data_IF_229758022823
#
_entry.id   IF_229758022823
#
_cell.length_a   1.000
_cell.length_b   1.000
_cell.length_c   1.000
_cell.angle_alpha   90.00
_cell.angle_beta   90.00
_cell.angle_gamma   90.00
#
_symmetry.space_group_name_H-M   'P 1'
#
loop_
_entity.id
_entity.type
_entity.pdbx_description
1 polymer ?
#
# COMPACT_ATOMS: atom_id res chain seq x y z
N UNK A 1 -24.19 -7.66 -20.10
CA UNK A 1 -22.78 -8.11 -20.00
C UNK A 1 -22.43 -8.93 -18.36
N UNK A 2 -21.67 -10.18 -18.46
CA UNK A 2 -21.82 -11.01 -17.49
C UNK A 2 -20.79 -10.07 -16.22
N UNK A 3 -21.39 -9.81 -14.72
CA UNK A 3 -20.70 -8.86 -13.78
C UNK A 3 -20.13 -10.03 -13.17
N UNK A 4 -18.88 -10.33 -13.10
CA UNK A 4 -17.75 -11.02 -11.89
C UNK A 4 -17.48 -10.39 -10.61
N UNK A 5 -17.94 -11.07 -9.63
CA UNK A 5 -17.21 -10.61 -8.41
C UNK A 5 -15.77 -11.51 -7.71
N UNK A 6 -15.32 -11.56 -7.01
CA UNK A 6 -14.42 -12.18 -6.45
C UNK A 6 -14.19 -11.10 -4.82
N UNK A 7 -13.88 -12.35 -3.43
CA UNK A 7 -13.51 -12.36 -2.39
C UNK A 7 -11.96 -12.18 -2.28
N UNK A 8 -11.33 -11.52 -1.40
CA UNK A 8 -9.70 -12.58 -1.13
C UNK A 8 -9.57 -12.03 0.45
N UNK A 9 -8.99 -12.83 1.28
CA UNK A 9 -8.18 -12.32 2.78
C UNK A 9 -6.97 -12.18 2.26
N UNK A 10 -6.69 -10.96 2.71
CA UNK A 10 -5.10 -10.27 2.99
C UNK A 10 -4.20 -11.05 4.14
N UNK A 11 -3.49 -11.93 4.18
CA UNK A 11 -2.62 -12.38 4.83
C UNK A 11 -1.48 -11.71 5.28
N UNK A 12 -0.56 -11.87 6.56
CA UNK A 12 0.16 -11.48 6.96
C UNK A 12 1.71 -11.39 6.04
N UNK A 13 2.34 -9.98 5.54
CA UNK A 13 3.46 -9.82 4.96
C UNK A 13 2.29 -9.39 3.17
N UNK A 14 1.45 -9.16 3.25
CA UNK A 14 0.80 -8.77 2.16
C UNK A 14 0.30 -9.52 0.89
N UNK A 15 0.61 -10.91 1.43
CA UNK A 15 -0.69 -12.09 0.39
C UNK A 15 -1.32 -11.50 0.27
N UNK A 16 -2.43 -11.82 -0.91
CA UNK A 16 -3.75 -12.03 -1.27
C UNK A 16 -3.82 -13.73 -1.45
N UNK A 17 -5.22 -14.03 -1.11
CA UNK A 17 -5.95 -15.57 -1.21
C UNK A 17 -6.75 -15.23 -1.26
N UNK A 18 -7.54 -15.80 -2.53
CA UNK A 18 -8.75 -15.47 -3.15
C UNK A 18 -9.95 -16.66 -1.92
N UNK A 19 -10.99 -16.07 -1.17
CA UNK A 19 -11.86 -17.04 -0.83
C UNK A 19 -13.19 -16.72 -0.68
N UNK A 20 -14.22 -18.23 -0.34
CA UNK A 20 -15.59 -17.98 -0.93
C UNK A 20 -16.25 -16.52 -0.44
N UNK A 21 -17.17 -16.75 -1.23
CA UNK A 21 -18.08 -14.89 -1.68
C UNK A 21 -18.75 -15.55 -0.28
N UNK A 22 -18.82 -15.41 0.64
CA UNK A 22 -19.71 -14.76 1.77
C UNK A 22 -19.57 -14.01 3.03
N UNK A 23 -20.68 -13.33 3.79
CA UNK A 23 -20.63 -12.50 5.12
C UNK A 23 -19.69 -13.00 6.00
N UNK A 24 -19.67 -14.00 6.17
CA UNK A 24 -19.23 -15.10 7.22
C UNK A 24 -17.48 -14.75 7.09
N UNK A 25 -17.03 -14.42 5.90
CA UNK A 25 -15.59 -14.19 5.93
C UNK A 25 -15.51 -12.49 6.31
N UNK A 26 -16.24 -11.57 7.23
CA UNK A 26 -16.47 -10.45 7.45
C UNK A 26 -15.89 -10.22 8.67
N UNK A 27 -14.43 -11.34 9.24
CA UNK A 27 -14.11 -11.59 10.56
C UNK A 27 -13.11 -10.44 11.55
N UNK A 28 -13.63 -10.02 12.58
CA UNK A 28 -12.62 -8.72 12.93
C UNK A 28 -11.14 -8.74 13.22
N UNK A 29 -10.65 -9.82 13.04
CA UNK A 29 -9.39 -10.09 12.79
C UNK A 29 -8.58 -10.49 11.27
N UNK A 30 -9.64 -9.82 10.47
CA UNK A 30 -8.63 -9.81 9.29
C UNK A 30 -9.33 -8.93 8.41
N UNK A 31 -8.04 -8.73 7.31
CA UNK A 31 -8.93 -7.77 6.17
C UNK A 31 -9.32 -8.22 5.05
N UNK A 32 -10.31 -7.74 4.18
CA UNK A 32 -11.21 -8.53 3.12
C UNK A 32 -10.93 -7.53 2.34
N UNK A 33 -10.61 -7.94 1.35
CA UNK A 33 -10.92 -7.59 0.05
C UNK A 33 -11.74 -7.60 -1.25
N UNK A 34 -13.04 -6.94 -1.41
CA UNK A 34 -14.06 -7.32 -1.92
C UNK A 34 -13.94 -6.50 -3.61
N UNK A 35 -13.32 -7.36 -4.90
CA UNK A 35 -13.66 -7.09 -6.18
C UNK A 35 -14.78 -7.03 -6.49
N UNK A 36 -15.99 -6.47 -7.80
CA UNK A 36 -16.66 -6.27 -7.68
C UNK A 36 -16.81 -5.31 -9.17
N UNK A 37 -17.10 -5.92 -10.78
CA UNK A 37 -17.39 -5.14 -11.51
C UNK A 37 -18.79 -4.80 -12.14
N UNK A 38 -19.79 -5.25 -11.51
CA UNK A 38 -20.99 -4.79 -11.54
C UNK A 38 -21.16 -2.99 -10.78
N UNK A 39 -19.99 -2.86 -9.66
CA UNK A 39 -20.36 -1.43 -9.28
C UNK A 39 -18.86 -0.76 -9.55
N UNK A 40 -18.40 -1.28 -10.04
CA UNK A 40 -16.96 -0.87 -10.40
C UNK A 40 -16.07 -0.42 -9.75
N UNK A 41 -16.07 -0.90 -8.76
CA UNK A 41 -15.21 -1.00 -7.16
C UNK A 41 -14.70 -2.14 -6.78
N UNK A 42 -13.80 -1.40 -5.93
CA UNK A 42 -12.99 -2.36 -4.87
C UNK A 42 -13.31 -2.24 -3.86
N UNK A 43 -13.80 -3.00 -3.19
CA UNK A 43 -14.02 -2.42 -1.39
C UNK A 43 -13.06 -2.90 -0.57
N UNK A 44 -12.29 -2.57 0.19
CA UNK A 44 -11.22 -3.09 1.37
C UNK A 44 -12.06 -2.68 2.68
N UNK A 45 -12.26 -3.61 3.64
CA UNK A 45 -13.07 -3.91 4.64
C UNK A 45 -12.22 -4.28 6.04
N UNK A 46 -11.93 -3.53 6.65
CA UNK A 46 -10.67 -3.77 8.01
C UNK A 46 -11.69 -4.35 8.78
N UNK A 47 -11.10 -5.58 9.85
CA UNK A 47 -12.02 -5.96 10.66
C UNK A 47 -11.45 -5.22 12.32
N UNK A 48 -12.49 -5.00 12.96
CA UNK A 48 -12.04 -4.23 14.44
C UNK A 48 -10.94 -4.55 15.22
N UNK A 49 -10.14 -5.69 14.86
CA UNK A 49 -9.11 -6.52 16.14
C UNK A 49 -7.94 -6.05 14.95
N UNK A 50 -7.99 -5.24 13.74
CA UNK A 50 -6.62 -5.40 12.64
C UNK A 50 -5.69 -4.30 12.64
N UNK A 51 -4.33 -4.10 13.26
CA UNK A 51 -3.15 -3.20 13.15
C UNK A 51 -3.30 -2.39 12.54
N UNK A 52 -2.13 -1.68 12.72
CA UNK A 52 -2.16 -0.15 11.78
C UNK A 52 -1.17 -0.74 10.43
N UNK A 53 -0.11 -1.98 10.55
CA UNK A 53 0.69 -2.43 9.91
C UNK A 53 -0.15 -3.44 9.24
N UNK A 54 -1.12 -4.14 9.49
CA UNK A 54 -2.00 -4.95 8.30
C UNK A 54 -3.03 -4.36 7.49
N UNK A 55 -3.50 -3.14 7.82
CA UNK A 55 -4.45 -2.16 7.64
C UNK A 55 -3.64 -1.62 6.60
N UNK A 56 -2.49 -0.74 6.40
CA UNK A 56 -2.08 -0.54 5.26
C UNK A 56 -1.52 -1.60 4.40
N UNK A 57 -0.98 -2.66 4.66
CA UNK A 57 -0.58 -3.92 3.60
C UNK A 57 -1.94 -3.82 2.63
N UNK A 58 -2.73 -4.44 3.41
CA UNK A 58 -3.97 -4.29 2.89
C UNK A 58 -5.06 -3.46 1.92
N UNK A 59 -4.82 -2.42 2.66
CA UNK A 59 -4.69 -0.69 1.34
C UNK A 59 -3.77 -0.59 -0.05
N UNK A 60 -2.68 -1.80 -0.03
CA UNK A 60 -2.05 -1.26 -0.79
C UNK A 60 -2.28 -2.41 -1.50
N UNK A 61 -2.66 -3.58 -1.26
CA UNK A 61 -2.92 -4.76 -2.01
C UNK A 61 -4.41 -4.48 -2.90
N UNK A 62 -5.57 -3.96 -1.79
CA UNK A 62 -6.43 -2.89 -2.47
C UNK A 62 -6.37 -2.29 -3.73
N UNK A 63 -5.50 -1.43 -3.50
CA UNK A 63 -4.84 -0.41 -4.80
C UNK A 63 -4.11 -1.23 -6.29
N UNK A 64 -3.46 -1.82 -5.79
CA UNK A 64 -2.82 -2.84 -6.86
C UNK A 64 -4.15 -3.31 -7.66
N UNK A 65 -4.63 -4.39 -6.69
CA UNK A 65 -6.09 -4.69 -7.61
C UNK A 65 -6.92 -3.71 -8.43
N UNK A 66 -7.40 -2.48 -7.86
CA UNK A 66 -7.98 -1.40 -8.47
C UNK A 66 -7.60 -1.20 -9.58
N UNK A 67 -6.25 -1.22 -10.20
CA UNK A 67 -5.71 -0.52 -11.67
C UNK A 67 -5.83 -2.30 -12.20
N UNK A 68 -5.53 -3.54 -11.82
CA UNK A 68 -4.61 -4.24 -12.42
C UNK A 68 -5.44 -5.40 -12.64
N UNK A 69 -6.88 -5.40 -11.77
CA UNK A 69 -7.60 -7.00 -11.75
C UNK A 69 -6.59 -8.18 -10.94
N UNK A 70 -7.89 -9.15 -11.38
CA UNK A 70 -6.75 -10.82 -10.53
C UNK A 70 -7.00 -11.28 -11.83
N UNK A 71 -5.93 -11.93 -12.05
CA UNK A 71 -6.14 -13.29 -13.47
C UNK A 71 -6.34 -14.47 -13.07
N UNK A 72 -7.19 -14.79 -13.89
CA UNK A 72 -7.66 -16.29 -13.39
C UNK A 72 -8.10 -16.89 -14.53
N UNK A 73 -6.86 -17.80 -14.79
CA UNK A 73 -6.42 -18.81 -15.48
C UNK A 73 -5.69 -17.92 -17.24
N UNK A 74 -6.82 -17.67 -17.96
CA UNK A 74 -6.47 -16.43 -18.92
C UNK A 74 -7.29 -15.29 -19.13
N UNK A 75 -7.92 -15.13 -18.14
CA UNK A 75 -9.03 -14.18 -17.73
C UNK A 75 -8.28 -13.02 -16.91
N UNK A 76 -8.62 -11.53 -16.91
CA UNK A 76 -8.95 -10.91 -15.93
C UNK A 76 -9.97 -10.24 -15.21
N UNK A 77 -10.01 -10.23 -14.24
CA UNK A 77 -11.58 -9.73 -13.38
C UNK A 77 -11.62 -8.47 -12.67
N UNK A 78 -11.82 -7.40 -13.10
CA UNK A 78 -12.07 -6.13 -11.84
C UNK A 78 -10.67 -5.22 -12.99
N UNK A 79 -10.76 -5.59 -14.29
CA UNK A 79 -9.68 -4.76 -14.78
C UNK A 79 -10.15 -3.45 -15.33
N UNK A 80 -9.12 -2.05 -14.83
CA UNK A 80 -9.90 -0.57 -14.65
C UNK A 80 -10.70 -0.43 -14.17
N UNK A 81 -11.10 -1.61 -13.01
CA UNK A 81 -11.57 -0.53 -11.64
C UNK A 81 -11.20 0.76 -11.11
N UNK A 82 -11.80 1.85 -11.34
CA UNK A 82 -11.64 2.99 -10.52
C UNK A 82 -11.91 3.53 -9.07
N UNK A 83 -12.78 2.77 -8.54
CA UNK A 83 -13.02 3.29 -7.13
C UNK A 83 -12.65 2.76 -5.75
N UNK A 84 -11.97 2.86 -5.14
CA UNK A 84 -11.47 2.18 -3.65
C UNK A 84 -12.43 2.95 -3.07
N UNK A 85 -13.36 1.75 -1.98
CA UNK A 85 -14.40 2.00 -0.91
C UNK A 85 -13.45 1.24 0.31
N UNK A 86 -12.92 2.10 0.96
CA UNK A 86 -12.28 1.91 2.44
C UNK A 86 -13.27 1.65 3.27
N UNK A 87 -13.54 0.49 4.17
CA UNK A 87 -14.29 0.43 5.32
C UNK A 87 -13.13 -0.01 6.30
N UNK A 88 -13.67 0.91 8.01
CA UNK A 88 -13.59 0.56 8.85
C UNK A 88 -14.26 -0.46 10.08
N UNK A 89 -14.38 -1.39 10.12
CA UNK A 89 -15.55 -1.76 11.28
C UNK A 89 -15.70 -1.47 12.47
N UNK A 90 -14.44 -0.05 12.65
CA UNK A 90 -14.46 -0.03 13.91
C UNK A 90 -15.39 1.34 14.47
N UNK A 91 -15.43 2.08 12.94
CA UNK A 91 -16.36 3.24 12.90
C UNK A 91 -17.69 2.99 12.63
N UNK A 92 -18.39 1.75 11.57
CA UNK A 92 -19.48 1.30 11.18
C UNK A 92 -20.76 1.62 12.57
N UNK A 93 -21.36 2.25 12.67
CA UNK A 93 -22.82 2.45 13.22
C UNK A 93 -22.27 4.02 14.54
N UNK A 94 -20.98 4.41 13.88
CA UNK A 94 -20.40 5.71 14.80
C UNK A 94 -20.14 6.89 13.43
N UNK A 95 -19.70 6.63 12.74
CA UNK A 95 -18.98 7.23 11.24
C UNK A 95 -20.37 7.28 10.52
N UNK A 96 -21.38 7.95 9.53
CA UNK A 96 -22.26 7.43 8.96
C UNK A 96 -21.68 7.18 7.76
N UNK A 97 -20.88 7.77 6.87
CA UNK A 97 -19.93 7.60 5.85
C UNK A 97 -19.65 5.98 5.89
N UNK A 98 -19.02 5.14 6.80
CA UNK A 98 -18.56 4.41 7.02
C UNK A 98 -19.58 3.25 7.23
N UNK A 99 -20.34 3.67 8.11
CA UNK A 99 -21.96 2.91 7.89
C UNK A 99 -22.69 2.56 6.37
N UNK A 100 -23.25 3.71 6.14
CA UNK A 100 -23.54 3.57 4.64
C UNK A 100 -22.43 2.67 3.42
N UNK A 101 -20.88 2.83 3.48
CA UNK A 101 -19.87 2.02 2.65
C UNK A 101 -20.53 0.54 3.09
N UNK A 102 -20.46 0.12 4.39
CA UNK A 102 -20.24 -0.72 4.73
C UNK A 102 -22.40 -1.71 4.52
N UNK A 103 -23.04 -0.59 4.57
CA UNK A 103 -24.70 -1.38 4.41
C UNK A 103 -24.55 -1.57 2.51
N UNK A 104 -23.63 -0.71 1.67
CA UNK A 104 -23.18 -1.34 0.30
C UNK A 104 -22.97 -2.54 0.24
N UNK A 105 -22.20 -2.90 0.82
CA UNK A 105 -21.05 -3.82 0.58
C UNK A 105 -21.91 -5.48 1.22
N UNK A 106 -22.76 -5.48 2.85
CA UNK A 106 -23.49 -6.00 3.17
C UNK A 106 -24.82 -6.42 1.50
N UNK A 107 -24.79 -5.43 0.93
CA UNK A 107 -26.16 -5.73 0.20
C UNK A 107 -25.51 -6.63 -1.07
N UNK A 108 -24.54 -5.84 -1.42
CA UNK A 108 -23.43 -6.63 -2.18
C UNK A 108 -23.59 -7.97 -1.91
N UNK A 109 -22.98 -8.47 -1.44
CA UNK A 109 -22.73 -9.84 -0.37
C UNK A 109 -24.08 -10.12 -0.40
N UNK A 110 -25.45 -10.04 -0.43
CA UNK A 110 -26.77 -10.68 -0.09
C UNK A 110 -27.17 -10.92 -1.76
N UNK A 111 -26.66 -10.27 -2.67
CA UNK A 111 -27.02 -10.06 -4.39
C UNK A 111 -26.92 -11.66 -4.52
N UNK A 112 -27.78 -11.97 -5.47
CA UNK A 112 -27.74 -13.32 -5.82
C UNK A 112 -26.83 -13.62 -7.08
N UNK A 113 -25.90 -14.48 -6.90
CA UNK A 113 -24.97 -14.76 -7.84
C UNK A 113 -25.04 -16.66 -7.86
N UNK A 114 -24.29 -16.80 -8.85
CA UNK A 114 -23.86 -17.93 -8.92
C UNK A 114 -22.37 -18.03 -8.80
N UNK A 115 -21.92 -19.63 -8.07
CA UNK A 115 -20.32 -19.75 -7.88
C UNK A 115 -19.56 -20.23 -9.17
N UNK A 116 -18.70 -20.11 -9.53
CA UNK A 116 -17.95 -20.34 -10.36
C UNK A 116 -16.22 -21.16 -9.96
N UNK A 117 -15.67 -21.49 -10.83
CA UNK A 117 -14.36 -22.40 -10.31
C UNK A 117 -13.44 -20.87 -10.30
N UNK A 118 -12.30 -21.60 -9.38
CA UNK A 118 -11.71 -20.47 -8.76
C UNK A 118 -11.96 -19.16 -7.90
N UNK A 119 -13.18 -19.33 -6.75
CA UNK A 119 -13.51 -18.33 -6.03
C UNK A 119 -14.36 -17.33 -6.82
N UNK A 120 -14.17 -17.36 -8.58
CA UNK A 120 -15.02 -16.11 -8.53
C UNK A 120 -16.44 -16.77 -8.54
N UNK A 121 -17.57 -15.25 -8.74
CA UNK A 121 -18.81 -15.75 -8.80
C UNK A 121 -19.23 -14.42 -9.95
N UNK A 122 -20.95 -15.22 -10.25
CA UNK A 122 -21.07 -13.97 -11.52
C UNK A 122 -22.36 -13.63 -10.94
N UNK A 123 -23.27 -12.79 -10.59
CA UNK A 123 -24.03 -12.21 -10.73
C UNK A 123 -25.41 -12.35 -11.39
N UNK A 124 -26.30 -12.97 -11.04
CA UNK A 124 -27.82 -12.93 -12.15
C UNK A 124 -28.23 -11.85 -12.78
N UNK A 125 -28.09 -11.52 -13.62
CA UNK A 125 -28.83 -10.60 -14.07
C UNK A 125 -30.06 -10.48 -14.26
N UNK A 126 -31.07 -10.04 -13.93
CA UNK A 126 -32.79 -10.27 -14.15
C UNK A 126 -32.70 -8.88 -15.15
N UNK A 127 -32.83 -9.40 -16.49
CA UNK A 127 -32.88 -8.33 -17.73
C UNK A 127 -33.65 -7.11 -17.24
N UNK A 128 -33.54 -6.32 -16.59
CA UNK A 128 -33.83 -4.66 -16.41
C UNK A 128 -33.35 -3.68 -15.91
N UNK A 129 -32.26 -3.86 -15.74
CA UNK A 129 -31.34 -2.03 -15.28
C UNK A 129 -30.16 -1.91 -16.42
N UNK A 130 -30.67 -0.74 -17.06
CA UNK A 130 -29.62 -0.37 -18.26
C UNK A 130 -28.08 -0.09 -17.10
N UNK A 131 -27.45 -0.88 -17.77
CA UNK A 131 -25.73 -0.64 -17.56
C UNK A 131 -24.96 0.49 -18.27
N UNK A 132 -24.67 1.67 -17.52
CA UNK A 132 -24.54 2.74 -18.78
C UNK A 132 -23.17 2.61 -19.18
N UNK A 133 -24.18 2.98 -20.53
CA UNK A 133 -23.12 2.76 -21.89
C UNK A 133 -21.77 2.66 -22.03
N UNK A 134 -20.53 1.74 -22.53
CA UNK A 134 -19.69 1.94 -23.03
C UNK A 134 -19.69 1.82 -24.14
N UNK A 135 -19.31 2.48 -25.54
CA UNK A 135 -19.65 2.56 -26.28
C UNK A 135 -19.39 1.18 -26.83
N UNK A 136 -20.02 0.26 -28.16
CA UNK A 136 -20.23 -1.07 -28.88
C UNK A 136 -18.73 -1.01 -29.65
N UNK A 137 -18.29 -2.08 -29.31
CA UNK A 137 -17.20 -2.57 -30.38
C UNK A 137 -17.34 -2.81 -31.97
N UNK A 138 -16.92 -1.83 -32.67
CA UNK A 138 -16.61 -2.50 -34.01
C UNK A 138 -16.86 -3.20 -34.39
N UNK A 139 -17.69 -4.10 -35.30
CA UNK A 139 -17.50 -5.75 -35.99
C UNK A 139 -15.96 -6.32 -36.51
N UNK A 140 -15.75 -7.58 -36.08
CA UNK A 140 -14.44 -7.93 -36.59
C UNK A 140 -15.08 -8.27 -38.01
N UNK A 141 -13.96 -7.98 -38.94
CA UNK A 141 -14.07 -8.38 -40.44
C UNK A 141 -13.57 -10.60 -40.18
N UNK A 142 -14.46 -11.16 -40.62
CA UNK A 142 -14.51 -12.85 -40.90
C UNK A 142 -12.88 -13.01 -41.74
N UNK A 143 -12.62 -14.19 -41.80
CA UNK A 143 -11.35 -14.45 -42.74
C UNK A 143 -11.53 -14.66 -44.47
N UNK A 144 -10.42 -14.77 -44.86
CA UNK A 144 -10.29 -15.19 -46.34
C UNK A 144 -8.71 -16.06 -46.43
N UNK A 145 -9.30 -17.42 -46.58
CA UNK A 145 -8.92 -18.36 -47.07
C UNK A 145 -7.46 -18.04 -48.09
N UNK A 146 -6.24 -18.71 -48.07
CA UNK A 146 -5.30 -19.47 -48.34
C UNK A 146 -5.41 -18.98 -50.10
N UNK A 147 -3.79 -18.16 -50.35
CA UNK A 147 -3.25 -18.95 -51.51
C UNK A 147 -1.37 -18.75 -51.02
N UNK A 148 -0.69 -20.05 -51.10
CA UNK A 148 0.46 -20.80 -51.16
C UNK A 148 1.51 -19.92 -51.79
N UNK A 149 2.31 -19.52 -51.46
CA UNK A 149 3.86 -20.09 -51.66
C UNK A 149 4.88 -19.74 -51.04
N UNK A 150 6.19 -20.81 -50.72
CA UNK A 150 7.00 -21.06 -50.53
C UNK A 150 7.88 -20.29 -51.37
N UNK A 151 9.53 -19.67 -50.93
CA UNK A 151 10.45 -20.21 -51.11
C UNK A 151 11.48 -19.82 -49.80
N UNK A 152 12.28 -19.93 -49.09
CA UNK A 152 13.51 -20.64 -48.17
C UNK A 152 14.29 -19.89 -47.57
N UNK A 153 14.82 -20.21 -46.25
CA UNK A 153 15.06 -19.51 -45.88
C UNK A 153 16.26 -18.21 -46.14
N UNK A 154 16.65 -16.50 -45.47
CA UNK A 154 17.71 -16.00 -44.99
C UNK A 154 17.56 -15.98 -43.52
N UNK A 155 18.65 -16.76 -43.01
CA UNK A 155 19.80 -16.28 -41.55
C UNK A 155 19.59 -15.75 -40.39
N UNK A 156 19.24 -16.38 -39.39
CA UNK A 156 19.11 -15.97 -38.06
C UNK A 156 20.38 -15.23 -37.75
N UNK A 157 19.96 -13.90 -37.08
CA UNK A 157 21.16 -12.85 -36.85
C UNK A 157 21.39 -13.73 -35.20
N UNK A 158 22.20 -13.78 -34.48
CA UNK A 158 22.89 -14.36 -33.25
C UNK A 158 21.97 -14.13 -31.78
N UNK A 159 22.08 -14.38 -30.84
CA UNK A 159 21.17 -14.30 -29.35
C UNK A 159 22.54 -13.58 -28.51
N UNK A 160 22.22 -11.81 -28.06
CA UNK A 160 22.91 -11.07 -27.22
C UNK A 160 23.59 -12.42 -26.11
N UNK A 161 24.43 -12.12 -25.56
CA UNK A 161 25.08 -13.04 -24.30
C UNK A 161 24.27 -12.23 -23.36
N UNK A 162 23.95 -13.40 -22.25
CA UNK A 162 24.07 -13.30 -20.90
C UNK A 162 24.87 -12.70 -20.02
N UNK A 163 24.49 -12.16 -18.94
CA UNK A 163 25.54 -11.03 -18.03
C UNK A 163 26.07 -11.83 -17.45
N UNK A 164 27.35 -12.44 -17.03
CA UNK A 164 27.96 -12.75 -16.29
C UNK A 164 27.78 -12.22 -14.64
N UNK A 165 27.83 -13.48 -13.70
CA UNK A 165 27.64 -13.23 -12.13
C UNK A 165 29.10 -12.55 -12.05
N UNK A 166 29.05 -11.04 -10.87
CA UNK A 166 30.23 -10.38 -10.62
C UNK A 166 30.65 -11.08 -9.22
N UNK A 167 31.64 -11.90 -9.54
CA UNK A 167 32.26 -12.87 -8.01
C UNK A 167 32.93 -10.87 -6.89
N UNK A 168 32.70 -11.50 -5.93
CA UNK A 168 33.34 -11.06 -4.80
C UNK A 168 34.75 -10.48 -4.64
N UNK A 169 35.29 -9.28 -4.36
CA UNK A 169 36.57 -9.43 -4.14
C UNK A 169 37.31 -9.80 -2.86
N UNK A 170 37.91 -11.21 -3.24
CA UNK A 170 38.78 -11.49 -2.50
C UNK A 170 39.38 -10.59 -1.31
N UNK A 171 39.87 -10.56 -0.50
CA UNK A 171 41.28 -9.98 0.92
C UNK A 171 42.12 -10.25 0.09
N UNK A 172 43.24 -9.67 -0.19
CA UNK A 172 44.77 -10.03 0.45
C UNK A 172 44.82 -8.48 1.03
N UNK A 173 45.66 -8.81 2.68
CA UNK A 173 46.53 -8.45 3.07
C UNK A 173 48.11 -8.33 2.71
N UNK A 174 49.05 -7.76 2.28
CA UNK A 174 49.74 -7.04 2.89
C UNK A 174 51.07 -6.05 2.71
N UNK A 175 50.99 -4.43 2.85
CA UNK A 175 52.23 -4.65 3.62
C UNK A 175 52.15 -2.98 3.78
N UNK A 176 52.86 -2.78 5.70
CA UNK A 176 52.97 -1.92 6.81
C UNK A 176 53.95 -0.92 5.83
N UNK A 177 54.39 -0.05 6.82
CA UNK A 177 53.69 1.46 6.98
C UNK A 177 54.69 2.71 6.81
N UNK A 178 54.04 3.80 6.84
CA UNK A 178 54.60 5.11 6.43
C UNK A 178 53.33 5.78 7.21
N UNK A 179 53.75 6.28 8.35
CA UNK A 179 52.98 7.73 9.22
C UNK A 179 54.43 8.39 9.51
N UNK A 180 54.11 9.87 9.30
CA UNK A 180 53.04 10.39 9.57
C UNK A 180 52.80 11.94 9.27
N UNK A 181 51.52 12.16 8.54
CA UNK A 181 50.83 13.98 8.43
C UNK A 181 49.49 13.84 8.36
N UNK A 182 48.91 14.09 9.88
CA UNK A 182 47.56 14.43 10.27
C UNK A 182 47.02 15.31 9.61
N UNK A 183 45.59 15.44 9.28
CA UNK A 183 44.10 16.14 9.47
C UNK A 183 43.88 15.57 10.12
N UNK A 184 44.00 15.52 11.35
CA UNK A 184 42.48 15.64 12.50
C UNK A 184 42.22 16.85 12.87
N UNK A 185 41.07 17.09 12.27
CA UNK A 185 40.18 18.03 12.30
C UNK A 185 38.25 18.01 11.82
N UNK A 186 38.22 17.49 10.74
CA UNK A 186 37.21 17.64 9.76
C UNK A 186 36.30 16.35 10.27
N UNK A 187 36.42 14.77 10.37
CA UNK A 187 35.43 14.06 10.83
C UNK A 187 34.59 14.06 12.16
N UNK A 188 35.26 14.75 13.03
CA UNK A 188 34.28 15.13 14.42
C UNK A 188 33.43 16.03 14.22
N UNK A 189 33.18 16.77 13.19
CA UNK A 189 31.96 17.48 13.17
C UNK A 189 30.87 16.89 12.06
N UNK A 190 31.09 16.23 11.15
CA UNK A 190 29.96 15.64 10.23
C UNK A 190 29.26 14.54 11.50
N UNK A 191 30.26 13.50 12.36
CA UNK A 191 29.46 12.32 12.86
C UNK A 191 28.40 13.18 14.42
N UNK A 192 28.92 14.14 14.70
CA UNK A 192 28.34 14.96 15.99
C UNK A 192 27.04 15.36 15.80
N UNK A 193 27.13 15.98 13.93
CA UNK A 193 26.06 16.42 13.75
C UNK A 193 24.88 16.13 13.45
N UNK A 194 25.30 14.63 12.89
CA UNK A 194 24.14 13.39 12.58
C UNK A 194 23.57 12.56 13.84
N UNK A 195 24.74 12.57 14.95
CA UNK A 195 24.15 11.72 15.98
C UNK A 195 23.31 12.68 16.89
N UNK A 196 23.27 14.54 17.11
CA UNK A 196 22.46 15.14 17.48
C UNK A 196 20.93 14.88 16.50
N UNK A 197 21.10 15.13 15.33
CA UNK A 197 19.98 15.30 14.73
C UNK A 197 18.91 13.59 14.64
N UNK A 198 19.61 12.91 14.81
CA UNK A 198 19.12 11.26 15.17
C UNK A 198 18.72 11.60 16.63
N UNK A 199 19.21 11.76 17.39
CA UNK A 199 18.75 12.22 18.72
C UNK A 199 17.36 12.77 18.75
N UNK A 200 17.28 14.28 18.06
CA UNK A 200 16.42 14.95 18.08
C UNK A 200 15.08 14.04 17.45
N UNK A 201 15.27 13.36 15.98
CA UNK A 201 14.14 12.29 15.87
C UNK A 201 13.58 11.32 16.88
N UNK A 202 14.63 10.84 17.53
CA UNK A 202 14.15 10.06 18.24
C UNK A 202 13.29 10.88 19.51
N UNK A 203 13.51 11.83 20.21
CA UNK A 203 12.79 12.41 20.81
C UNK A 203 11.36 12.54 20.63
N UNK A 204 11.31 12.92 19.12
CA UNK A 204 9.97 13.56 18.57
C UNK A 204 9.26 11.99 19.06
N UNK A 205 9.84 10.65 18.41
CA UNK A 205 8.54 9.28 18.63
C UNK A 205 8.62 9.16 19.74
N UNK A 206 9.40 9.14 20.82
CA UNK A 206 9.48 8.81 21.69
C UNK A 206 8.15 9.99 22.55
N UNK A 207 8.20 10.95 22.76
CA UNK A 207 7.36 11.66 22.98
C UNK A 207 6.35 11.21 22.51
N UNK A 208 5.76 10.96 21.61
CA UNK A 208 4.76 10.28 20.57
C UNK A 208 4.07 9.22 21.50
N UNK A 209 5.49 8.19 21.23
CA UNK A 209 5.12 6.84 21.71
C UNK A 209 4.21 6.60 23.35
N UNK A 210 4.99 7.95 24.20
CA UNK A 210 3.92 8.36 25.76
C UNK A 210 2.68 8.37 25.36
N UNK A 211 1.88 8.64 24.31
CA UNK A 211 0.69 8.88 24.39
C UNK A 211 -0.02 7.66 23.29
N UNK A 212 0.56 7.36 22.62
CA UNK A 212 0.23 6.18 21.85
C UNK A 212 1.07 4.65 21.13
N UNK A 213 0.76 3.61 21.24
CA UNK A 213 0.87 2.00 21.62
C UNK A 213 1.34 1.53 20.03
N UNK A 214 0.55 2.33 18.94
CA UNK A 214 0.93 1.62 17.88
C UNK A 214 1.28 2.78 16.56
N UNK A 215 2.17 3.45 16.47
CA UNK A 215 2.53 4.56 15.46
C UNK A 215 3.32 4.13 13.85
N UNK A 216 2.86 4.41 12.79
CA UNK A 216 3.41 4.35 11.51
C UNK A 216 4.21 5.55 11.38
N UNK A 217 5.62 5.51 11.02
CA UNK A 217 6.28 6.30 10.62
C UNK A 217 6.81 6.28 9.42
N UNK A 218 6.60 6.98 8.51
CA UNK A 218 7.18 7.05 7.02
C UNK A 218 8.63 8.30 7.28
N UNK A 219 9.61 7.61 6.25
CA UNK A 219 10.51 8.87 5.86
C UNK A 219 10.49 8.90 4.37
N UNK A 220 10.05 10.39 4.04
CA UNK A 220 9.79 10.76 2.68
C UNK A 220 11.02 12.01 1.85
N UNK A 221 11.16 11.82 1.27
CA UNK A 221 12.04 12.46 0.14
C UNK A 221 12.65 13.84 1.30
N UNK A 222 13.96 14.19 0.99
CA UNK A 222 14.29 15.98 1.75
C UNK A 222 14.31 15.76 3.27
N UNK A 223 14.06 14.40 4.00
CA UNK A 223 14.62 14.39 5.31
C UNK A 223 13.24 14.85 6.02
N UNK A 224 11.76 14.39 5.57
CA UNK A 224 10.48 14.89 6.06
C UNK A 224 10.03 13.42 6.15
N UNK A 225 9.26 13.27 7.79
CA UNK A 225 8.67 12.52 8.43
C UNK A 225 7.46 12.47 8.54
N UNK A 226 6.83 11.99 8.22
CA UNK A 226 5.34 11.86 8.60
C UNK A 226 5.29 10.88 9.81
N UNK A 227 4.50 11.26 10.37
CA UNK A 227 4.15 10.24 12.05
C UNK A 227 2.43 10.22 12.55
N UNK A 228 1.80 8.85 12.07
CA UNK A 228 0.52 8.51 11.87
C UNK A 228 -0.32 7.41 12.90
N UNK A 229 -1.20 7.70 13.47
CA UNK A 229 -1.69 6.60 14.16
C UNK A 229 -2.83 5.76 13.53
N UNK A 230 -3.71 4.71 13.97
CA UNK A 230 -4.87 3.94 13.87
C UNK A 230 -5.96 5.13 13.11
N UNK A 231 -6.35 6.21 13.31
CA UNK A 231 -7.27 6.74 13.50
C UNK A 231 -6.70 8.19 12.08
N UNK A 232 -5.55 8.09 12.12
CA UNK A 232 -5.01 9.13 10.86
C UNK A 232 -3.96 9.78 11.68
N UNK A 233 -3.30 10.97 10.74
CA UNK A 233 -1.83 11.80 11.04
C UNK A 233 -2.12 12.22 12.37
N UNK A 234 -0.58 12.40 12.80
CA UNK A 234 -0.18 12.49 13.88
C UNK A 234 0.46 14.33 13.51
N UNK A 235 1.72 13.93 13.28
CA UNK A 235 2.42 15.28 12.42
C UNK A 235 3.58 14.84 11.36
N UNK A 236 3.62 16.19 10.75
CA UNK A 236 4.86 16.00 9.64
C UNK A 236 6.17 16.99 10.13
N UNK A 237 7.41 16.25 10.44
CA UNK A 237 8.58 17.20 10.26
C UNK A 237 9.60 17.02 9.24
N UNK A 238 10.42 18.36 9.54
CA UNK A 238 11.57 17.91 7.72
C UNK A 238 12.53 18.65 9.45
N UNK A 239 13.54 18.01 9.12
CA UNK A 239 15.13 18.44 9.39
C UNK A 239 16.06 19.38 8.31
N UNK A 240 16.16 20.46 8.70
CA UNK A 240 17.15 21.38 7.86
C UNK A 240 18.12 21.65 9.23
N UNK A 241 19.33 21.66 8.45
CA UNK A 241 20.99 22.12 9.39
C UNK A 241 20.89 21.39 10.68
N UNK A 242 20.60 20.73 10.82
CA UNK A 242 20.46 19.80 12.28
C UNK A 242 18.86 20.25 12.85
N UNK A 243 17.98 21.49 12.34
CA UNK A 243 16.66 21.87 13.28
C UNK A 243 15.31 21.28 12.84
N UNK A 244 14.88 20.67 13.77
CA UNK A 244 13.65 20.10 13.57
C UNK A 244 12.55 21.03 13.40
N UNK A 245 11.72 20.96 12.34
CA UNK A 245 10.48 21.80 11.69
C UNK A 245 9.34 21.23 11.55
N UNK A 246 8.21 21.41 12.26
CA UNK A 246 7.13 20.69 12.01
C UNK A 246 6.38 21.54 11.00
N UNK A 247 5.72 20.54 10.18
CA UNK A 247 4.67 21.51 9.07
C UNK A 247 3.58 22.30 9.75
N UNK A 248 3.18 23.19 9.03
CA UNK A 248 1.66 23.68 9.40
C UNK A 248 0.69 22.66 9.90
N UNK A 249 0.15 21.74 9.08
CA UNK A 249 -0.68 21.43 9.39
C UNK A 249 -0.09 19.70 10.43
N UNK A 250 0.68 20.08 11.55
CA UNK A 250 1.03 18.80 12.10
C UNK A 250 0.14 19.04 13.40
N UNK A 251 -0.11 17.64 13.92
CA UNK A 251 -0.65 17.74 15.52
C UNK A 251 -2.23 18.10 14.83
N UNK A 252 -3.33 18.56 13.64
CA UNK A 252 -4.54 18.78 13.18
C UNK A 252 -5.35 17.53 13.63
N UNK A 253 -4.70 16.57 13.57
CA UNK A 253 -5.68 14.98 13.96
C UNK A 253 -5.96 14.37 15.47
N UNK A 254 -5.14 15.40 15.96
CA UNK A 254 -5.00 14.73 17.96
C UNK A 254 -5.56 16.16 18.62
N UNK A 255 -5.68 15.97 19.74
CA UNK A 255 -6.46 17.07 20.82
C UNK A 255 -5.22 17.67 20.94
N UNK A 256 -5.74 18.83 21.61
CA UNK A 256 -4.81 19.94 21.87
C UNK A 256 -3.95 19.43 23.37
N UNK A 257 -4.68 18.74 23.83
CA UNK A 257 -3.53 18.47 25.47
C UNK A 257 -2.69 17.56 25.22
N UNK A 258 -3.11 16.58 23.90
CA UNK A 258 -1.87 15.60 23.98
C UNK A 258 -0.93 16.50 23.12
N UNK A 259 -1.20 17.14 22.07
CA UNK A 259 -0.04 18.00 21.45
C UNK A 259 0.44 19.12 22.14
N UNK A 260 -0.26 19.68 23.11
CA UNK A 260 1.15 19.91 24.48
C UNK A 260 1.80 19.38 24.94
N UNK A 261 1.29 18.40 25.54
CA UNK A 261 1.83 17.26 26.12
C UNK A 261 3.21 16.64 25.07
N UNK A 262 3.09 16.46 23.98
CA UNK A 262 4.70 15.67 23.10
C UNK A 262 4.87 17.06 22.98
N UNK A 263 4.75 18.05 22.46
CA UNK A 263 5.59 19.66 22.71
C UNK A 263 6.84 19.42 23.71
N UNK A 264 5.68 19.85 24.65
CA UNK A 264 6.78 19.94 26.19
C UNK A 264 7.84 18.71 26.52
N UNK A 265 7.31 17.23 26.03
CA UNK A 265 8.45 16.36 26.60
C UNK A 265 9.16 16.72 25.35
N UNK A 266 9.19 16.72 24.02
CA UNK A 266 9.78 16.84 23.00
C UNK A 266 11.19 17.95 23.60
N UNK A 267 10.55 19.38 24.10
CA UNK A 267 11.82 20.50 24.74
C UNK A 267 12.19 19.88 25.95
N UNK A 268 11.87 19.37 26.76
CA UNK A 268 12.57 18.66 28.04
C UNK A 268 13.75 17.65 27.22
N UNK A 269 13.30 16.63 26.51
CA UNK A 269 14.12 15.63 25.80
C UNK A 269 15.25 16.29 24.82
N UNK A 270 15.18 17.85 24.34
CA UNK A 270 16.00 18.28 23.84
C UNK A 270 16.73 19.17 24.23
N UNK A 271 16.49 19.31 25.90
CA UNK A 271 17.47 19.99 26.76
C UNK A 271 18.73 19.13 27.09
N UNK A 272 18.32 17.66 26.90
CA UNK A 272 19.56 16.70 26.94
C UNK A 272 20.68 17.04 25.95
N UNK A 273 20.71 17.50 24.72
CA UNK A 273 21.58 17.66 23.93
C UNK A 273 22.46 18.77 23.61
N UNK A 274 22.29 20.09 25.54
CA UNK A 274 23.23 21.10 25.55
C UNK A 274 23.84 20.63 26.47
#
# INVERSE_FOLDING_TARGET
>A
MTDYGIMFNVLEGGVIEPIDWSKDQLQPDRSIIVLDESTMAVYLWHGQKQGLVARRTALRQAESLKGHGYTIGKSIIGRDVKQLKEIDARKVGRVQEETELNEELQELLDKKHKKLDNYAITFDMEAGAPSAARGAPKPKPKPQEAQSSKPEPKTEPEPKPKPKPRLEPEIKTTTAPKEPTAPKAEAKKTEAQDSTTQAKIAFVMVAILDHYDDIWISKKDNDTYSVEMMDGPICTFSISDGNLKFSSGSFSGISKDIKTAIQKRFVELNKLLK
#
